data_IF_737598479765
#
_entry.id   IF_737598479765
#
_cell.length_a   1.000
_cell.length_b   1.000
_cell.length_c   1.000
_cell.angle_alpha   90.00
_cell.angle_beta   90.00
_cell.angle_gamma   90.00
#
_symmetry.space_group_name_H-M   'P 1'
#
loop_
_entity.id
_entity.type
_entity.pdbx_description
1 polymer ?
#
# COMPACT_ATOMS: atom_id res chain seq x y z
N UNK A 1 -31.84 -7.22 -23.97
CA UNK A 1 -31.87 -5.66 -24.24
C UNK A 1 -31.34 -5.43 -23.07
N UNK A 2 -29.98 -5.29 -22.99
CA UNK A 2 -29.02 -4.51 -21.46
C UNK A 2 -29.53 -4.87 -20.40
N UNK A 3 -28.55 -5.77 -19.75
CA UNK A 3 -28.25 -4.91 -18.20
C UNK A 3 -26.91 -5.68 -18.16
N UNK A 4 -25.63 -4.79 -18.73
CA UNK A 4 -24.28 -4.52 -18.76
C UNK A 4 -24.10 -3.69 -18.18
N UNK A 5 -23.89 -4.11 -16.68
CA UNK A 5 -23.52 -2.75 -15.94
C UNK A 5 -22.48 -3.42 -14.64
N UNK A 6 -21.40 -3.60 -15.26
CA UNK A 6 -20.66 -4.56 -13.93
C UNK A 6 -19.97 -3.52 -13.08
N UNK A 7 -20.75 -3.96 -11.71
CA UNK A 7 -20.66 -2.99 -10.68
C UNK A 7 -19.35 -3.54 -9.52
N UNK A 8 -18.08 -2.65 -10.44
CA UNK A 8 -16.57 -3.24 -9.57
C UNK A 8 -16.61 -2.15 -9.08
N UNK A 9 -16.62 -2.86 -7.33
CA UNK A 9 -17.18 -2.30 -6.12
C UNK A 9 -15.68 -2.72 -5.81
N UNK A 10 -14.45 -1.38 -5.77
CA UNK A 10 -13.69 -2.20 -4.59
C UNK A 10 -13.99 -2.14 -3.13
N UNK A 11 -13.06 -3.24 -2.17
CA UNK A 11 -13.52 -2.66 -1.05
C UNK A 11 -13.07 -1.67 -0.30
N UNK A 12 -13.70 -1.42 0.20
CA UNK A 12 -13.95 0.10 1.35
C UNK A 12 -12.32 0.29 1.56
N UNK A 13 -11.96 -0.77 2.83
CA UNK A 13 -10.34 -0.79 3.21
C UNK A 13 -9.34 -0.67 2.37
N UNK A 14 -9.83 -1.12 0.79
CA UNK A 14 -8.62 -0.92 -0.03
C UNK A 14 -8.35 0.41 -0.23
N UNK A 15 -9.96 1.36 -1.01
CA UNK A 15 -9.88 2.49 -1.04
C UNK A 15 -9.42 3.62 -0.18
N UNK A 16 -9.57 3.01 1.05
CA UNK A 16 -8.76 3.72 2.46
C UNK A 16 -7.59 3.74 2.23
N UNK A 17 -7.22 2.56 2.03
CA UNK A 17 -5.45 2.56 2.45
C UNK A 17 -5.09 3.21 1.05
N UNK A 18 -5.57 3.32 -0.11
CA UNK A 18 -4.71 3.78 -1.04
C UNK A 18 -5.06 5.69 -0.91
N UNK A 19 -6.25 5.71 -0.17
CA UNK A 19 -6.38 7.15 0.26
C UNK A 19 -5.20 7.80 1.35
N UNK A 20 -5.10 7.14 2.18
CA UNK A 20 -4.04 7.46 2.92
C UNK A 20 -2.42 7.04 2.77
N UNK A 21 -2.79 6.45 1.88
CA UNK A 21 -1.27 6.14 0.81
C UNK A 21 -0.72 7.62 -0.20
N UNK A 22 -1.83 7.81 -0.36
CA UNK A 22 -1.26 9.05 -1.99
C UNK A 22 -2.05 10.01 -1.28
N UNK A 23 -2.82 10.89 -0.61
CA UNK A 23 -3.14 11.97 -0.02
C UNK A 23 -2.81 12.06 1.17
N UNK A 24 -3.02 11.45 2.61
CA UNK A 24 -2.36 11.72 4.01
C UNK A 24 -1.04 11.62 4.46
N UNK A 25 -0.77 10.90 3.77
CA UNK A 25 0.46 10.27 3.48
C UNK A 25 0.54 9.12 5.03
N UNK A 26 -0.52 8.78 5.62
CA UNK A 26 -0.47 8.03 6.90
C UNK A 26 -0.63 6.19 6.58
N UNK A 27 0.81 6.64 7.00
CA UNK A 27 1.25 5.01 6.28
C UNK A 27 0.87 4.26 7.93
N UNK A 28 0.67 4.68 8.95
CA UNK A 28 0.01 4.08 10.24
C UNK A 28 -1.16 3.67 9.86
N UNK A 29 -2.12 4.49 9.45
CA UNK A 29 -3.56 4.75 9.22
C UNK A 29 -3.79 3.31 7.53
N UNK A 30 -2.59 3.36 7.01
CA UNK A 30 -2.76 2.53 5.88
C UNK A 30 -2.19 0.65 6.62
N UNK A 31 -1.47 0.87 7.75
CA UNK A 31 -1.25 -0.66 8.13
C UNK A 31 -2.39 -1.03 8.55
N UNK A 32 -3.25 -0.19 9.51
CA UNK A 32 -4.38 -0.66 9.98
C UNK A 32 -6.00 -1.29 9.13
N UNK A 33 -6.02 -0.22 7.82
CA UNK A 33 -7.14 -1.00 6.85
C UNK A 33 -6.50 -2.14 6.21
N UNK A 34 -5.31 -1.80 5.78
CA UNK A 34 -4.71 -3.21 4.97
C UNK A 34 -4.85 -4.05 5.94
N UNK A 35 -4.32 -4.43 7.22
CA UNK A 35 -4.28 -5.30 7.94
C UNK A 35 -5.60 -6.36 7.85
N UNK A 36 -6.32 -5.46 8.18
CA UNK A 36 -7.73 -5.60 8.05
C UNK A 36 -8.22 -6.67 7.21
N UNK A 37 -7.70 -5.96 6.44
CA UNK A 37 -8.51 -6.39 4.49
C UNK A 37 -7.60 -7.79 4.18
N UNK A 38 -6.36 -7.53 4.85
CA UNK A 38 -5.74 -8.91 4.48
C UNK A 38 -5.93 -10.00 5.06
N UNK A 39 -6.49 -9.67 6.19
CA UNK A 39 -6.76 -10.67 7.15
C UNK A 39 -8.49 -11.39 6.78
N UNK A 40 -8.90 -10.64 6.22
CA UNK A 40 -10.11 -10.74 5.65
C UNK A 40 -10.32 -11.30 4.19
N UNK A 41 -8.97 -11.33 3.57
CA UNK A 41 -8.85 -11.66 2.36
C UNK A 41 -7.78 -12.96 2.20
N UNK A 42 -8.52 -13.75 3.78
CA UNK A 42 -7.61 -15.03 3.91
C UNK A 42 -6.03 -15.13 3.78
N UNK A 43 -5.37 -13.85 4.15
CA UNK A 43 -4.04 -13.41 4.20
C UNK A 43 -3.86 -13.43 3.13
N UNK A 44 -3.72 -12.98 1.66
CA UNK A 44 -3.20 -12.90 0.38
C UNK A 44 -2.00 -12.59 0.60
N UNK A 45 -0.65 -12.90 0.47
CA UNK A 45 0.36 -12.38 0.32
C UNK A 45 0.62 -11.08 -0.39
N UNK A 46 0.09 -10.90 -1.69
CA UNK A 46 0.22 -9.72 -2.69
C UNK A 46 -0.12 -8.49 -1.83
N UNK A 47 -1.27 -8.96 -1.33
CA UNK A 47 -1.52 -7.79 -0.23
C UNK A 47 -0.63 -7.46 1.24
N UNK A 48 -0.02 -8.46 1.72
CA UNK A 48 0.67 -8.13 2.96
C UNK A 48 1.66 -7.46 2.03
N UNK A 49 2.53 -7.64 0.78
CA UNK A 49 3.16 -7.28 -0.10
C UNK A 49 2.92 -5.34 0.05
N UNK A 50 1.73 -5.09 -0.15
CA UNK A 50 1.60 -3.66 -0.28
C UNK A 50 1.30 -3.54 1.23
N UNK A 51 0.84 -4.01 2.26
CA UNK A 51 0.89 -3.36 3.87
C UNK A 51 2.87 -2.98 4.27
N UNK A 52 3.57 -4.11 3.93
CA UNK A 52 4.82 -3.89 3.88
C UNK A 52 5.75 -2.55 3.31
N UNK A 53 4.93 -2.36 2.26
CA UNK A 53 5.12 -1.36 1.36
C UNK A 53 5.00 0.22 2.69
N UNK A 54 3.96 0.16 2.69
CA UNK A 54 3.44 1.14 3.79
C UNK A 54 4.35 1.48 5.12
N UNK A 55 4.08 0.21 5.81
CA UNK A 55 5.02 0.30 6.96
C UNK A 55 6.83 0.60 6.59
N UNK A 56 7.13 -0.09 5.95
CA UNK A 56 8.75 0.11 5.64
C UNK A 56 8.68 1.96 5.06
N UNK A 57 7.88 2.29 4.46
CA UNK A 57 7.70 4.43 4.84
C UNK A 57 7.28 4.83 5.89
N UNK A 58 6.93 4.07 6.83
CA UNK A 58 6.02 4.34 8.17
C UNK A 58 7.89 4.46 8.83
N UNK A 59 8.29 3.22 8.52
CA UNK A 59 9.35 2.73 9.56
C UNK A 59 10.78 4.01 9.69
N UNK A 60 11.04 3.73 7.99
CA UNK A 60 12.05 4.97 7.23
C UNK A 60 11.87 6.48 7.90
N UNK A 61 10.60 6.88 7.80
CA UNK A 61 9.98 8.50 8.47
C UNK A 61 10.28 8.49 9.83
N UNK A 62 10.18 7.39 10.77
CA UNK A 62 10.67 7.55 11.54
C UNK A 62 12.45 7.09 12.24
N UNK A 63 13.34 7.04 11.40
CA UNK A 63 14.33 6.86 11.68
C UNK A 63 14.65 5.44 11.62
N UNK A 64 13.80 4.67 11.58
CA UNK A 64 14.25 2.87 11.73
C UNK A 64 14.66 2.36 10.23
N UNK A 65 15.78 2.31 9.72
CA UNK A 65 16.78 2.37 8.22
C UNK A 65 16.38 0.78 8.22
N UNK A 66 17.10 0.41 9.10
CA UNK A 66 17.20 -1.32 9.39
C UNK A 66 15.61 -1.66 9.48
N UNK A 67 14.41 -1.63 9.80
CA UNK A 67 13.24 -1.54 9.80
C UNK A 67 12.23 -1.71 8.60
N UNK A 68 12.91 -0.53 7.71
CA UNK A 68 12.99 0.00 6.37
C UNK A 68 12.82 -1.07 5.52
N UNK A 69 14.05 -1.42 5.70
CA UNK A 69 15.30 -2.57 4.61
C UNK A 69 14.29 -3.70 4.29
N UNK A 70 14.04 -4.39 5.92
CA UNK A 70 13.43 -5.84 6.03
C UNK A 70 12.60 -5.55 5.71
N UNK A 71 11.25 -4.70 5.98
CA UNK A 71 9.99 -4.53 5.36
C UNK A 71 10.18 -4.55 3.72
N UNK A 72 10.21 -3.64 2.93
CA UNK A 72 10.85 -3.90 1.47
C UNK A 72 11.46 -4.84 1.39
N UNK A 73 12.09 -5.93 1.61
CA UNK A 73 12.63 -6.59 1.15
C UNK A 73 11.79 -7.44 1.19
N UNK A 74 11.03 -7.94 2.00
CA UNK A 74 9.92 -8.86 2.50
C UNK A 74 8.87 -8.57 1.26
N UNK A 75 8.13 -7.34 1.11
CA UNK A 75 7.48 -6.67 0.16
C UNK A 75 7.82 -6.93 -1.46
N UNK A 76 9.06 -6.95 -1.34
CA UNK A 76 9.75 -7.53 -2.92
C UNK A 76 9.84 -8.52 -2.85
N UNK A 77 9.94 -9.89 -1.76
CA UNK A 77 9.42 -11.09 -1.98
C UNK A 77 8.18 -11.62 -2.66
N UNK A 78 7.24 -10.73 -2.29
CA UNK A 78 5.36 -11.03 -2.67
C UNK A 78 4.86 -10.36 -3.58
N UNK A 79 5.62 -9.11 -4.60
CA UNK A 79 5.15 -8.52 -5.61
C UNK A 79 4.67 -9.35 -6.52
N UNK A 80 5.07 -10.68 -6.67
CA UNK A 80 4.88 -12.01 -8.09
C UNK A 80 3.62 -12.88 -7.51
N UNK A 81 3.02 -12.62 -6.07
CA UNK A 81 2.31 -13.33 -5.62
C UNK A 81 0.99 -13.13 -6.45
N UNK A 82 0.18 -14.53 -6.69
CA UNK A 82 -0.91 -14.18 -7.47
C UNK A 82 -2.02 -13.79 -6.74
N UNK A 83 -3.26 -12.83 -7.15
CA UNK A 83 -4.09 -11.83 -6.92
C UNK A 83 -5.36 -11.78 -8.09
N UNK A 84 -6.65 -12.86 -7.25
CA UNK A 84 -7.90 -13.00 -8.30
C UNK A 84 -8.65 -11.69 -8.26
N UNK A 85 -8.80 -10.98 -7.60
CA UNK A 85 -9.11 -9.45 -7.70
C UNK A 85 -7.63 -8.77 -8.85
N UNK A 86 -9.07 -7.43 -9.03
CA UNK A 86 -8.23 -6.30 -9.95
C UNK A 86 -7.61 -5.36 -8.85
N UNK A 87 -6.24 -5.28 -9.29
CA UNK A 87 -5.99 -4.21 -7.77
C UNK A 87 -6.13 -2.73 -8.38
N UNK A 88 -6.29 -2.26 -9.58
CA UNK A 88 -6.28 -0.84 -10.01
C UNK A 88 -5.36 -0.02 -9.92
N UNK A 89 -4.14 -0.43 -9.76
CA UNK A 89 -2.84 0.17 -9.19
C UNK A 89 -2.12 -0.10 -10.61
N UNK A 90 -0.74 0.60 -11.08
CA UNK A 90 0.27 0.40 -11.31
C UNK A 90 1.20 -0.33 -10.72
N UNK A 91 1.05 -1.95 -10.13
CA UNK A 91 1.76 -2.23 -9.36
C UNK A 91 3.26 -2.62 -9.74
N UNK A 92 3.37 -2.56 -10.73
CA UNK A 92 4.51 -3.09 -11.43
C UNK A 92 5.75 -1.82 -11.10
N UNK A 93 4.97 -0.45 -11.58
CA UNK A 93 5.89 0.53 -11.18
C UNK A 93 5.75 1.23 -9.35
N UNK A 94 5.13 0.74 -8.49
CA UNK A 94 5.50 0.84 -7.24
C UNK A 94 6.21 0.05 -6.89
N UNK A 95 6.48 -1.39 -6.96
CA UNK A 95 7.35 -2.23 -6.91
C UNK A 95 8.91 -1.89 -7.23
N UNK A 96 8.64 -1.54 -8.52
CA UNK A 96 10.24 -0.79 -9.24
C UNK A 96 10.58 0.16 -8.40
N UNK A 97 9.74 1.53 -7.78
CA UNK A 97 10.44 2.23 -7.00
C UNK A 97 10.56 2.05 -5.60
N UNK A 98 9.93 0.93 -5.10
CA UNK A 98 10.54 0.29 -3.87
C UNK A 98 11.78 -0.40 -4.24
N UNK A 99 11.94 -1.03 -5.10
CA UNK A 99 13.23 -1.48 -5.57
C UNK A 99 14.43 -0.32 -5.32
N UNK A 100 14.10 0.65 -6.26
CA UNK A 100 15.02 1.75 -6.52
C UNK A 100 15.73 2.57 -4.59
N UNK A 101 13.88 2.61 -4.22
CA UNK A 101 14.24 2.81 -2.48
C UNK A 101 15.15 1.85 -1.60
N UNK A 102 15.11 0.86 -1.42
CA UNK A 102 15.43 -0.18 -1.07
C UNK A 102 17.32 -0.02 -1.54
N UNK A 103 17.64 -0.13 -2.52
CA UNK A 103 19.04 0.42 -3.16
C UNK A 103 19.47 1.54 -2.32
N UNK A 104 18.84 2.98 -2.25
CA UNK A 104 19.50 3.68 -1.20
C UNK A 104 19.27 3.80 0.20
N UNK A 105 18.67 2.46 0.50
CA UNK A 105 18.67 2.30 1.88
C UNK A 105 19.94 1.54 2.29
N UNK A 106 20.41 0.36 1.21
CA UNK A 106 21.01 -0.61 1.53
C UNK A 106 22.80 0.37 1.74
N UNK A 107 22.87 2.07 1.03
CA UNK A 107 24.00 2.98 0.85
C UNK A 107 23.69 3.81 1.98
N UNK A 108 22.40 3.35 2.67
CA UNK A 108 22.33 5.30 3.63
C UNK A 108 23.11 5.43 4.37
N UNK A 109 24.37 4.30 4.68
CA UNK A 109 25.68 5.00 5.69
C UNK A 109 26.64 5.27 5.26
N UNK A 110 26.47 5.18 3.82
CA UNK A 110 27.84 6.19 2.92
C UNK A 110 27.24 7.15 2.33
N UNK A 111 25.73 7.54 2.15
CA UNK A 111 24.95 8.40 1.39
C UNK A 111 23.83 7.94 1.97
N UNK A 112 23.65 8.87 3.03
CA UNK A 112 22.00 9.09 3.54
C UNK A 112 21.41 10.15 2.45
N UNK A 113 20.23 10.02 2.94
CA UNK A 113 19.23 10.64 1.98
C UNK A 113 18.00 10.90 2.62
N UNK A 114 16.96 12.00 2.32
CA UNK A 114 16.26 12.77 3.18
C UNK A 114 14.74 11.46 2.68
N UNK A 115 14.02 11.30 3.68
CA UNK A 115 12.91 10.96 3.09
C UNK A 115 11.46 11.19 2.60
N UNK A 116 11.07 10.15 1.69
CA UNK A 116 10.41 11.36 0.41
C UNK A 116 9.26 9.98 0.68
N UNK A 117 7.81 10.29 0.36
CA UNK A 117 7.17 9.35 -0.13
C UNK A 117 7.00 8.98 -1.20
N UNK A 118 6.30 7.29 -1.17
CA UNK A 118 6.00 6.77 -2.32
C UNK A 118 4.69 7.97 -3.19
N UNK A 119 3.76 7.20 -4.68
CA UNK A 119 2.61 7.56 -4.83
C UNK A 119 2.52 6.21 -5.30
N UNK A 120 1.26 5.64 -5.15
CA UNK A 120 0.49 4.19 -5.99
C UNK A 120 0.05 4.93 -7.41
N UNK A 121 0.22 4.76 -8.33
CA UNK A 121 -0.58 5.26 -9.51
C UNK A 121 -1.94 4.23 -9.73
N UNK A 122 -2.88 5.02 -9.69
CA UNK A 122 -4.06 4.34 -9.65
C UNK A 122 -4.53 4.74 -11.24
N UNK A 123 -4.58 3.37 -11.94
CA UNK A 123 -4.68 3.39 -13.13
C UNK A 123 -6.51 2.74 -13.59
N UNK A 124 -7.05 2.49 -12.60
CA UNK A 124 -8.28 2.12 -12.87
C UNK A 124 -9.44 3.61 -12.29
N UNK A 125 -10.14 3.99 -13.55
CA UNK A 125 -10.84 5.49 -13.22
C UNK A 125 -11.40 5.01 -11.93
N UNK A 126 -12.28 4.35 -11.92
CA UNK A 126 -13.65 3.96 -11.40
C UNK A 126 -12.92 4.09 -9.36
N UNK A 127 -11.99 3.56 -9.40
CA UNK A 127 -11.04 3.41 -8.05
C UNK A 127 -10.83 4.56 -8.19
N UNK A 128 -10.02 5.60 -8.94
CA UNK A 128 -9.48 7.00 -8.42
C UNK A 128 -10.56 7.91 -8.17
N UNK A 129 -11.55 7.68 -9.10
CA UNK A 129 -12.70 8.90 -8.70
C UNK A 129 -13.02 8.15 -6.80
N UNK A 130 -13.27 6.45 -6.71
CA UNK A 130 -13.48 6.32 -5.19
C UNK A 130 -12.58 7.29 -4.21
N UNK A 131 -11.37 6.82 -4.69
CA UNK A 131 -10.12 7.76 -3.97
C UNK A 131 -10.53 9.18 -3.51
N UNK A 132 -10.21 9.63 -4.55
CA UNK A 132 -10.59 11.29 -4.55
C UNK A 132 -11.85 11.53 -4.01
N UNK A 133 -12.46 10.73 -3.49
CA UNK A 133 -14.35 11.24 -3.09
C UNK A 133 -14.37 11.01 -1.47
N UNK A 134 -13.12 9.95 -1.19
CA UNK A 134 -13.19 8.84 0.28
C UNK A 134 -13.18 9.76 0.84
N UNK A 135 -13.91 9.39 1.93
CA UNK A 135 -14.08 10.09 3.30
C UNK A 135 -13.64 8.80 4.49
N UNK A 136 -12.56 8.39 5.06
CA UNK A 136 -11.74 7.20 5.28
C UNK A 136 -12.97 7.44 6.53
N UNK A 137 -13.34 5.97 7.16
CA UNK A 137 -13.70 6.07 8.27
C UNK A 137 -12.94 5.39 9.09
N UNK A 138 -11.29 4.88 8.34
CA UNK A 138 -10.84 3.73 9.34
C UNK A 138 -10.84 2.76 9.73
N UNK A 139 -10.16 2.21 10.66
CA UNK A 139 -10.44 0.79 11.93
C UNK A 139 -11.01 1.75 13.01
N UNK A 140 -11.85 0.59 13.80
CA UNK A 140 -12.37 1.18 15.04
C UNK A 140 -11.57 1.25 16.38
N UNK A 141 -11.45 2.00 16.92
CA UNK A 141 -9.78 2.01 18.11
C UNK A 141 -9.67 0.67 18.73
N UNK A 142 -10.83 -0.23 18.77
CA UNK A 142 -11.02 -1.31 19.34
C UNK A 142 -10.66 -2.49 18.69
N UNK A 143 -10.41 -2.17 17.65
CA UNK A 143 -10.19 -3.45 16.52
C UNK A 143 -9.32 -2.96 15.81
N UNK A 144 -7.85 -2.08 16.05
CA UNK A 144 -6.83 -1.89 16.19
C UNK A 144 -6.17 -2.82 16.69
N UNK A 145 -4.77 -3.26 16.16
CA UNK A 145 -3.70 -4.27 16.57
C UNK A 145 -2.81 -3.36 17.49
#
# INVERSE_FOLDING_TARGET
MVRGGDDRMHDRLYIEYLYYFNEERDYYECHEVMEELWLLEGKNKLLQGLLQVAVGLHHFRNDNITGAIKLFEQAMAKHQEPWSGELGINKERLFHEVQMYLYKLYDYNNKPFPFYDLTIEITDPSLAEAVSTCVPLGVAEEDKF
#
